data_IF_393954200749
#
_entry.id   IF_393954200749
#
_cell.length_a   1.000
_cell.length_b   1.000
_cell.length_c   1.000
_cell.angle_alpha   90.00
_cell.angle_beta   90.00
_cell.angle_gamma   90.00
#
_symmetry.space_group_name_H-M   'P 1'
#
loop_
_entity.id
_entity.type
_entity.pdbx_description
1 polymer ?
#
# COMPACT_ATOMS: atom_id res chain seq x y z
N UNK A 1 -24.75 -41.05 15.96
CA UNK A 1 -23.78 -41.15 15.55
C UNK A 1 -23.40 -39.43 15.34
N UNK A 2 -22.81 -39.50 16.07
CA UNK A 2 -21.35 -38.41 16.56
C UNK A 2 -20.32 -38.39 15.23
N UNK A 3 -20.16 -36.88 14.70
CA UNK A 3 -19.37 -36.42 14.08
C UNK A 3 -18.25 -35.33 14.84
N UNK A 4 -17.33 -35.90 15.21
CA UNK A 4 -16.07 -35.28 15.75
C UNK A 4 -15.41 -34.46 14.10
N UNK A 5 -15.55 -33.24 14.13
CA UNK A 5 -14.74 -32.38 13.70
C UNK A 5 -13.86 -31.93 14.45
N UNK A 6 -12.44 -32.81 13.79
CA UNK A 6 -10.69 -32.53 14.70
C UNK A 6 -10.50 -30.74 14.34
N UNK A 7 -10.33 -30.33 15.68
CA UNK A 7 -10.06 -28.82 15.69
C UNK A 7 -8.91 -29.07 15.22
N UNK A 8 -8.24 -28.52 13.80
CA UNK A 8 -6.58 -28.63 13.97
C UNK A 8 -6.49 -26.96 14.21
N UNK A 9 -6.22 -26.81 15.87
CA UNK A 9 -5.70 -25.48 15.77
C UNK A 9 -4.35 -25.26 15.35
N UNK A 10 -4.67 -24.53 14.44
CA UNK A 10 -3.43 -23.71 13.44
C UNK A 10 -2.87 -22.40 14.61
N UNK A 11 -1.54 -23.22 14.95
CA UNK A 11 -0.80 -21.85 15.06
C UNK A 11 -0.55 -20.93 14.44
N UNK A 12 -1.08 -19.52 14.86
CA UNK A 12 -0.62 -18.33 14.15
C UNK A 12 0.44 -18.13 13.92
N UNK A 13 1.15 -17.71 12.26
CA UNK A 13 2.75 -17.50 11.75
C UNK A 13 3.03 -16.99 13.15
N UNK A 14 4.60 -17.44 13.60
CA UNK A 14 5.25 -16.16 13.61
C UNK A 14 5.14 -14.82 13.35
N UNK A 15 5.30 -13.64 14.65
CA UNK A 15 5.42 -12.62 13.89
C UNK A 15 6.60 -12.27 13.13
N UNK A 16 6.05 -11.69 11.86
CA UNK A 16 7.36 -10.96 10.94
C UNK A 16 8.57 -10.43 11.82
N UNK A 17 9.37 -10.77 11.57
CA UNK A 17 10.73 -9.80 12.06
C UNK A 17 10.87 -8.59 12.04
N UNK A 18 10.55 -7.81 12.96
CA UNK A 18 10.73 -6.11 13.06
C UNK A 18 12.07 -6.21 12.47
N UNK A 19 12.19 -5.04 11.42
CA UNK A 19 13.79 -5.04 10.93
C UNK A 19 14.88 -4.12 12.06
N UNK A 20 15.60 -5.22 12.13
CA UNK A 20 17.15 -4.59 13.82
C UNK A 20 17.01 -3.12 13.58
N UNK A 21 16.79 -2.60 11.95
CA UNK A 21 17.30 -0.86 12.26
C UNK A 21 16.67 -0.30 11.11
N UNK A 22 15.92 0.56 10.78
CA UNK A 22 15.07 1.09 9.98
C UNK A 22 15.13 1.21 8.41
N UNK A 23 14.49 0.72 7.98
CA UNK A 23 14.76 0.49 6.39
C UNK A 23 15.67 1.29 5.73
N UNK A 24 15.17 2.71 5.90
CA UNK A 24 15.55 3.96 5.46
C UNK A 24 16.23 5.20 7.06
N UNK A 25 16.90 5.99 7.53
CA UNK A 25 16.82 6.83 7.93
C UNK A 25 16.03 8.27 7.18
N UNK A 26 14.60 8.12 7.54
CA UNK A 26 14.21 9.60 7.24
C UNK A 26 14.30 10.54 7.99
N UNK A 27 14.77 11.38 8.17
CA UNK A 27 14.83 12.73 8.65
C UNK A 27 13.79 13.55 8.33
N UNK A 28 12.74 13.14 9.19
CA UNK A 28 11.37 13.64 9.32
C UNK A 28 11.40 15.63 9.55
N UNK A 29 12.37 15.92 9.33
CA UNK A 29 12.03 17.70 9.69
C UNK A 29 11.28 18.48 8.80
N UNK A 30 11.00 19.63 9.11
CA UNK A 30 9.98 20.23 8.31
C UNK A 30 10.56 20.68 6.85
N UNK A 31 12.17 20.86 7.00
CA UNK A 31 12.72 21.40 5.64
C UNK A 31 12.26 20.34 4.43
N UNK A 32 13.10 18.80 4.95
CA UNK A 32 13.01 17.88 4.19
C UNK A 32 11.37 17.51 4.03
N UNK A 33 10.29 17.70 4.79
CA UNK A 33 9.10 17.46 4.27
C UNK A 33 8.58 18.16 3.19
N UNK A 34 8.97 19.54 2.94
CA UNK A 34 8.83 20.69 2.17
C UNK A 34 9.70 21.05 0.91
N UNK A 35 10.62 19.89 0.59
CA UNK A 35 11.53 19.68 -0.05
C UNK A 35 11.08 18.40 -0.70
N UNK A 36 10.69 17.71 -0.26
CA UNK A 36 9.58 15.91 -0.79
C UNK A 36 8.72 16.38 -1.34
N UNK A 37 7.76 17.42 -0.79
CA UNK A 37 6.37 17.83 -1.22
C UNK A 37 6.49 18.70 -2.40
N UNK A 38 7.38 19.74 -2.65
CA UNK A 38 8.53 19.91 -3.39
C UNK A 38 8.85 19.72 -4.81
N UNK A 39 8.86 18.00 -4.64
CA UNK A 39 10.12 17.81 -5.57
C UNK A 39 8.22 16.73 -6.69
N UNK A 40 8.09 16.67 -5.65
CA UNK A 40 6.56 15.75 -5.95
C UNK A 40 5.70 16.67 -7.04
N UNK A 41 5.74 17.97 -6.96
CA UNK A 41 4.99 18.90 -7.01
C UNK A 41 5.51 19.30 -8.74
N UNK A 42 6.86 19.36 -8.79
CA UNK A 42 7.38 19.72 -9.62
C UNK A 42 7.64 18.59 -11.07
N UNK A 43 7.08 17.50 -10.24
CA UNK A 43 7.12 16.32 -11.27
C UNK A 43 6.26 16.53 -12.43
N UNK A 44 6.24 16.49 -13.46
CA UNK A 44 5.84 16.52 -14.69
C UNK A 44 6.01 14.96 -15.50
N UNK A 45 5.33 14.79 -16.39
CA UNK A 45 5.36 13.46 -17.21
C UNK A 45 5.50 14.58 -18.56
N UNK A 46 6.43 14.32 -19.36
CA UNK A 46 6.08 14.53 -21.21
C UNK A 46 4.43 13.53 -21.56
N UNK A 47 3.82 14.47 -22.14
CA UNK A 47 2.81 13.54 -23.28
C UNK A 47 3.18 11.98 -23.53
N UNK A 48 4.24 11.44 -23.97
CA UNK A 48 4.88 10.37 -23.77
C UNK A 48 5.17 9.42 -22.88
N UNK A 49 5.92 10.29 -21.88
CA UNK A 49 5.74 9.69 -20.49
C UNK A 49 4.70 8.62 -19.79
N UNK A 50 4.78 7.94 -19.47
CA UNK A 50 3.82 7.16 -18.01
C UNK A 50 4.31 6.41 -16.63
N UNK A 51 4.00 7.42 -15.82
CA UNK A 51 4.45 6.88 -14.28
C UNK A 51 3.90 5.44 -14.38
N UNK A 52 4.38 4.13 -14.01
CA UNK A 52 4.08 3.00 -13.40
C UNK A 52 4.28 2.38 -12.09
N UNK A 53 3.42 2.31 -11.44
CA UNK A 53 4.21 1.94 -9.76
C UNK A 53 3.28 0.24 -9.79
N UNK A 54 4.32 -0.27 -9.48
CA UNK A 54 3.52 -1.71 -9.20
C UNK A 54 4.11 -1.95 -7.47
N UNK A 55 2.40 -2.23 -6.68
CA UNK A 55 2.13 -2.96 -5.37
C UNK A 55 2.08 -3.72 -5.46
N UNK A 56 3.16 -4.90 -4.78
CA UNK A 56 2.76 -6.46 -4.19
C UNK A 56 2.57 -6.44 -2.22
N UNK A 57 1.57 -7.21 -2.40
CA UNK A 57 1.53 -7.79 -1.01
C UNK A 57 -0.61 -8.95 -0.91
N UNK A 58 0.06 -9.19 0.17
CA UNK A 58 -1.39 -10.05 0.23
C UNK A 58 -2.46 -9.03 0.11
N UNK A 59 -3.86 -9.88 -0.11
CA UNK A 59 -4.94 -9.50 0.19
C UNK A 59 -5.49 -8.71 1.64
N UNK A 60 -6.12 -7.46 1.28
CA UNK A 60 -6.56 -6.74 2.21
C UNK A 60 -5.36 -5.92 3.07
N UNK A 61 -4.12 -6.20 2.77
CA UNK A 61 -2.68 -4.94 2.98
C UNK A 61 -2.76 -3.85 2.69
N UNK A 62 -3.51 -3.67 2.43
CA UNK A 62 -4.33 -1.58 2.19
C UNK A 62 -3.27 -0.89 0.81
N UNK A 63 -3.08 -1.73 0.05
CA UNK A 63 -2.46 -1.77 -1.47
C UNK A 63 -3.42 -0.46 -2.11
N UNK A 64 -4.72 -0.35 -2.57
CA UNK A 64 -5.75 0.88 -2.88
C UNK A 64 -5.76 1.54 -2.06
N UNK A 65 -5.69 1.33 -0.48
CA UNK A 65 -5.50 2.56 -0.24
C UNK A 65 -4.43 3.97 0.14
N UNK A 66 -3.39 2.71 -0.05
CA UNK A 66 -2.02 3.63 -0.24
C UNK A 66 -1.97 4.43 -1.97
N UNK A 67 -2.29 3.57 -2.32
CA UNK A 67 -2.59 4.08 -3.98
C UNK A 67 -3.24 5.37 -3.80
N UNK A 68 -4.48 5.21 -3.27
CA UNK A 68 -5.30 6.49 -3.50
C UNK A 68 -5.12 7.61 -2.46
N UNK A 69 -4.16 7.74 -1.34
CA UNK A 69 -3.35 8.33 -0.33
C UNK A 69 -2.17 9.48 -1.42
N UNK A 70 -1.32 8.76 -2.09
CA UNK A 70 -0.44 8.99 -2.93
C UNK A 70 -1.29 9.89 -4.15
N UNK A 71 -2.30 9.36 -5.08
CA UNK A 71 -3.26 10.11 -5.81
C UNK A 71 -3.85 11.57 -5.07
N UNK A 72 -4.48 11.35 -4.32
CA UNK A 72 -5.51 12.50 -3.58
C UNK A 72 -3.95 13.26 -3.28
N UNK A 73 -2.67 13.14 -2.50
CA UNK A 73 -1.60 14.13 -2.30
C UNK A 73 -1.09 14.72 -3.73
N UNK A 74 -1.18 13.89 -4.63
CA UNK A 74 -0.94 14.36 -5.96
C UNK A 74 -1.56 16.03 -6.94
N UNK A 75 -3.37 14.89 -6.81
CA UNK A 75 -4.25 16.21 -7.35
C UNK A 75 -4.54 17.05 -6.29
N UNK A 76 -4.39 16.97 -5.02
CA UNK A 76 -4.51 18.13 -4.21
C UNK A 76 -6.17 17.89 -4.09
N UNK A 77 -6.61 16.60 -4.43
CA UNK A 77 -8.51 16.63 -3.72
C UNK A 77 -7.97 15.19 -3.72
N UNK A 78 -9.55 14.44 -2.83
CA UNK A 78 -10.23 13.46 -2.41
C UNK A 78 -9.99 12.24 -3.70
N UNK A 79 -9.23 11.46 -3.72
CA UNK A 79 -9.00 10.56 -5.15
C UNK A 79 -9.83 9.25 -4.56
N UNK A 80 -10.60 8.34 -6.03
CA UNK A 80 -10.89 6.99 -5.59
C UNK A 80 -10.32 6.33 -6.32
N UNK A 81 -9.60 6.42 -7.31
CA UNK A 81 -9.63 5.71 -8.47
C UNK A 81 -9.03 3.95 -8.19
N UNK A 82 -8.33 3.66 -7.26
CA UNK A 82 -8.67 2.28 -6.88
C UNK A 82 -9.57 2.06 -5.84
N UNK A 83 -10.20 1.67 -6.65
CA UNK A 83 -10.99 0.72 -4.84
C UNK A 83 -10.81 0.04 -4.34
N UNK A 84 -10.74 0.61 -2.85
CA UNK A 84 -10.28 -0.43 -1.66
C UNK A 84 -10.92 -1.24 -1.30
N UNK A 85 -10.68 -2.45 -1.46
CA UNK A 85 -11.93 -3.65 -1.37
C UNK A 85 -11.64 -4.59 0.32
N UNK A 86 -12.20 -3.72 1.16
CA UNK A 86 -12.12 -4.51 2.90
C UNK A 86 -12.87 -5.23 2.66
N UNK A 87 -14.14 -5.84 2.05
CA UNK A 87 -14.91 -6.55 2.62
C UNK A 87 -14.99 -7.78 1.68
N UNK A 88 -15.32 -7.34 0.39
CA UNK A 88 -14.46 -9.04 -0.20
C UNK A 88 -13.01 -9.38 -0.16
N UNK A 89 -12.90 -10.29 -0.12
CA UNK A 89 -11.52 -11.07 0.19
C UNK A 89 -10.91 -11.33 -1.18
N UNK A 90 -11.24 -10.35 -2.30
CA UNK A 90 -10.91 -10.72 -3.50
C UNK A 90 -9.85 -9.59 -3.85
N UNK A 91 -8.61 -9.88 -4.32
CA UNK A 91 -7.78 -9.45 -4.49
C UNK A 91 -7.92 -8.43 -6.61
N UNK A 92 -8.34 -7.06 -6.70
CA UNK A 92 -8.37 -6.25 -7.49
C UNK A 92 -7.31 -6.18 -8.42
N UNK A 93 -6.18 -6.83 -8.32
CA UNK A 93 -5.04 -6.67 -8.98
C UNK A 93 -4.68 -8.32 -9.12
N UNK A 94 -5.30 -8.90 -10.02
CA UNK A 94 -5.06 -10.25 -11.22
C UNK A 94 -3.80 -9.85 -12.27
N UNK A 95 -2.71 -10.14 -12.03
CA UNK A 95 -2.11 -10.60 -13.08
C UNK A 95 -2.40 -11.39 -14.37
N UNK A 96 -2.92 -10.62 -15.49
CA UNK A 96 -3.21 -11.03 -16.80
C UNK A 96 -2.26 -12.33 -16.63
#
# INVERSE_FOLDING_TARGET
MAWIRSLVISTPPPPSPTLPEQWRDIQWGKDYKEKDLQFVKDYHLNDDEQLRVLLYGPTGSGKSSFFNSVDSALQGRITGRALPDAISRESLTTKV
#
